data_IF_076325894253
#
_entry.id   IF_076325894253
#
_cell.length_a   1.000
_cell.length_b   1.000
_cell.length_c   1.000
_cell.angle_alpha   90.00
_cell.angle_beta   90.00
_cell.angle_gamma   90.00
#
_symmetry.space_group_name_H-M   'P 1'
#
loop_
_entity.id
_entity.type
_entity.pdbx_description
1 polymer ?
#
# COMPACT_ATOMS: atom_id res chain seq x y z
N UNK A 1 -29.56 10.80 -10.81
CA UNK A 1 -29.22 9.71 -10.40
C UNK A 1 -28.07 9.47 -9.41
N UNK A 2 -28.51 9.75 -7.95
CA UNK A 2 -28.31 9.64 -7.07
C UNK A 2 -27.36 8.63 -6.47
N UNK A 3 -27.59 7.27 -6.97
CA UNK A 3 -27.08 6.15 -6.21
C UNK A 3 -25.69 5.83 -6.92
N UNK A 4 -25.47 6.11 -8.01
CA UNK A 4 -24.53 6.12 -8.81
C UNK A 4 -23.29 7.00 -8.04
N UNK A 5 -23.32 8.09 -7.97
CA UNK A 5 -22.66 8.86 -7.08
C UNK A 5 -22.43 8.57 -5.74
N UNK A 6 -23.37 7.69 -5.36
CA UNK A 6 -23.24 7.82 -3.61
C UNK A 6 -22.00 6.26 -3.46
N UNK A 7 -22.33 5.79 -4.24
CA UNK A 7 -21.40 4.51 -4.85
C UNK A 7 -19.99 4.74 -5.30
N UNK A 8 -19.81 6.30 -5.93
CA UNK A 8 -18.58 6.47 -6.30
C UNK A 8 -18.11 7.36 -4.44
N UNK A 9 -18.98 7.95 -4.07
CA UNK A 9 -18.72 8.58 -2.98
C UNK A 9 -18.08 7.63 -1.82
N UNK A 10 -18.69 6.52 -1.93
CA UNK A 10 -18.29 5.68 -0.81
C UNK A 10 -16.79 5.11 -0.80
N UNK A 11 -16.43 4.85 -1.36
CA UNK A 11 -15.13 4.87 -1.54
C UNK A 11 -14.33 3.73 -2.55
N UNK A 12 -12.99 3.87 -2.66
CA UNK A 12 -12.65 3.42 -3.74
C UNK A 12 -11.45 2.61 -3.15
N UNK A 13 -11.32 1.39 -4.17
CA UNK A 13 -9.95 0.11 -3.28
C UNK A 13 -8.87 0.10 -4.68
N UNK A 14 -7.75 -0.14 -4.38
CA UNK A 14 -6.34 -0.29 -4.96
C UNK A 14 -5.92 -0.75 -4.70
N UNK A 15 -5.35 -2.03 -5.47
CA UNK A 15 -4.17 -3.23 -5.19
C UNK A 15 -3.30 -2.64 -5.27
N UNK A 16 -2.12 -2.10 -4.11
CA UNK A 16 -0.57 -1.86 -4.08
C UNK A 16 -0.02 -3.46 -4.25
N UNK A 17 -0.10 -4.26 -4.05
CA UNK A 17 0.48 -5.42 -4.02
C UNK A 17 -0.36 -6.70 -4.07
N UNK A 18 -0.17 -7.75 -5.24
CA UNK A 18 -1.23 -8.50 -5.22
C UNK A 18 -0.22 -9.83 -5.00
N UNK A 19 -1.36 -10.69 -4.15
CA UNK A 19 -0.77 -12.56 -3.83
C UNK A 19 -0.90 -12.91 -5.06
N UNK A 20 0.81 -13.07 -5.70
CA UNK A 20 0.13 -13.76 -6.97
C UNK A 20 1.30 -15.19 -6.76
N UNK A 21 2.27 -14.96 -5.79
CA UNK A 21 3.17 -15.85 -5.26
C UNK A 21 4.20 -15.76 -4.30
N UNK A 22 4.94 -16.43 -3.52
CA UNK A 22 5.67 -16.65 -1.80
C UNK A 22 6.86 -15.39 -3.01
N UNK A 23 6.48 -14.23 -1.61
CA UNK A 23 7.73 -13.32 -2.16
C UNK A 23 9.31 -14.05 -1.08
N UNK A 24 10.13 -14.00 -1.61
CA UNK A 24 11.62 -14.40 -1.10
C UNK A 24 12.35 -13.43 -0.38
N UNK A 25 12.27 -12.01 -0.87
CA UNK A 25 13.34 -10.86 -0.58
C UNK A 25 12.50 -9.24 -0.24
N UNK A 26 11.64 -9.28 -1.54
CA UNK A 26 11.15 -8.11 -1.08
C UNK A 26 9.27 -8.32 -1.49
N UNK A 27 8.82 -7.46 -1.61
CA UNK A 27 7.13 -7.26 -1.68
C UNK A 27 7.07 -6.00 -2.03
N UNK A 28 7.07 -5.55 -3.39
CA UNK A 28 7.26 -4.33 -3.76
C UNK A 28 6.53 -3.83 -4.70
N UNK A 29 5.14 -2.73 -4.77
CA UNK A 29 4.26 -2.45 -6.10
C UNK A 29 4.68 -2.67 -7.08
N UNK A 30 4.50 -3.35 -7.77
CA UNK A 30 4.83 -3.24 -9.36
C UNK A 30 4.40 -1.95 -10.37
N UNK A 31 4.83 -2.13 -11.59
CA UNK A 31 5.17 -1.17 -12.31
C UNK A 31 3.35 -0.85 -12.88
N UNK A 32 2.77 0.20 -12.56
CA UNK A 32 1.14 0.37 -12.71
C UNK A 32 0.18 0.17 -11.81
N UNK A 33 1.10 0.04 -10.50
CA UNK A 33 0.37 -0.11 -8.94
C UNK A 33 0.21 0.83 -8.11
N UNK A 34 0.85 1.48 -8.74
CA UNK A 34 1.18 2.97 -8.15
C UNK A 34 -0.20 3.80 -7.96
N UNK A 35 -0.66 3.80 -6.72
CA UNK A 35 -1.79 4.56 -7.22
C UNK A 35 -2.12 6.19 -6.50
N UNK A 36 -2.44 7.11 -7.66
CA UNK A 36 -2.72 8.28 -7.37
C UNK A 36 -3.53 8.51 -6.63
N UNK A 37 -3.39 9.28 -5.42
CA UNK A 37 -4.12 9.81 -4.49
C UNK A 37 -4.80 11.47 -4.11
N UNK A 38 -4.14 12.15 -5.30
CA UNK A 38 -4.32 13.45 -5.39
C UNK A 38 -5.65 13.87 -6.04
N UNK A 39 -6.84 13.04 -5.91
CA UNK A 39 -8.00 12.76 -6.17
C UNK A 39 -8.90 12.40 -5.24
N UNK A 40 -8.33 12.07 -4.37
CA UNK A 40 -8.62 11.47 -2.82
C UNK A 40 -8.99 12.28 -1.73
N UNK A 41 -9.88 12.35 -0.83
CA UNK A 41 -10.44 13.31 0.07
C UNK A 41 -10.14 12.49 1.62
N UNK A 42 -9.61 13.22 2.23
CA UNK A 42 -9.03 12.62 3.47
C UNK A 42 -8.37 11.66 3.53
N UNK A 43 -8.44 10.84 4.37
CA UNK A 43 -7.07 9.80 4.94
C UNK A 43 -7.22 8.75 3.59
N UNK A 44 -6.44 7.90 2.58
CA UNK A 44 -5.94 6.78 2.21
C UNK A 44 -6.06 5.44 3.44
N UNK A 45 -6.69 4.55 4.01
CA UNK A 45 -6.48 3.55 4.57
C UNK A 45 -6.03 2.75 3.61
N UNK A 46 -4.50 2.10 3.86
CA UNK A 46 -3.33 0.76 3.46
C UNK A 46 -3.47 -0.05 4.50
N UNK A 47 -3.69 -1.23 4.18
CA UNK A 47 -3.66 -2.15 4.78
C UNK A 47 -3.11 -3.48 3.91
N UNK A 48 -2.14 -3.62 5.00
CA UNK A 48 -1.04 -4.84 4.70
C UNK A 48 -1.45 -5.46 5.38
N UNK A 49 -1.72 -7.26 4.46
CA UNK A 49 -2.14 -8.43 5.01
C UNK A 49 -1.36 -9.51 4.69
N UNK A 50 0.10 -10.43 5.66
CA UNK A 50 0.37 -11.14 5.95
C UNK A 50 0.02 -12.52 5.65
N UNK A 51 0.32 -13.52 5.02
CA UNK A 51 -0.63 -14.63 5.15
C UNK A 51 0.32 -15.23 5.69
N UNK A 52 0.94 -16.66 4.90
CA UNK A 52 1.62 -17.60 5.29
C UNK A 52 3.06 -16.95 5.03
N UNK A 53 3.88 -17.57 6.40
CA UNK A 53 5.09 -17.21 6.65
C UNK A 53 6.12 -18.63 6.67
N UNK A 54 7.16 -18.96 5.65
CA UNK A 54 7.99 -20.12 5.64
C UNK A 54 9.03 -20.04 6.50
N UNK A 55 9.54 -20.41 7.47
CA UNK A 55 10.80 -20.53 8.40
C UNK A 55 10.57 -19.29 9.37
N UNK A 56 11.89 -18.59 9.43
CA UNK A 56 11.95 -17.77 11.05
C UNK A 56 12.59 -16.24 10.33
N UNK A 57 11.89 -14.93 10.43
CA UNK A 57 12.10 -13.84 9.92
C UNK A 57 11.21 -12.40 9.95
N UNK A 58 11.43 -11.69 9.51
CA UNK A 58 10.83 -10.80 9.64
C UNK A 58 10.37 -10.03 8.00
N UNK A 59 9.25 -9.61 7.94
CA UNK A 59 8.94 -8.25 7.01
C UNK A 59 8.63 -7.46 7.27
N UNK A 60 9.16 -6.06 6.85
CA UNK A 60 8.95 -4.66 7.49
C UNK A 60 8.70 -3.84 6.14
N UNK A 61 7.35 -3.56 6.25
CA UNK A 61 6.64 -2.63 5.41
C UNK A 61 6.35 -1.22 5.86
N UNK A 62 7.08 -0.59 4.42
CA UNK A 62 6.67 0.62 4.30
C UNK A 62 5.75 0.84 2.95
N UNK A 63 5.85 2.19 3.09
CA UNK A 63 4.55 3.31 1.84
C UNK A 63 5.62 4.19 1.39
N UNK A 64 5.92 4.48 -0.03
CA UNK A 64 6.67 5.54 -0.57
C UNK A 64 5.67 6.29 -1.61
N UNK A 65 6.28 7.70 -1.73
CA UNK A 65 5.52 8.21 -2.84
C UNK A 65 6.45 8.36 -4.22
N UNK A 66 6.02 8.80 -5.08
CA UNK A 66 6.32 8.64 -6.58
C UNK A 66 5.61 9.69 -7.19
N UNK A 67 6.48 10.15 -8.56
CA UNK A 67 5.78 11.05 -9.81
C UNK A 67 5.26 10.02 -10.46
N UNK A 68 5.20 8.91 -11.15
CA UNK A 68 3.92 8.53 -11.42
C UNK A 68 3.48 6.75 -10.85
N UNK A 69 2.58 5.81 -11.95
CA UNK A 69 2.18 4.82 -11.58
C UNK A 69 3.20 3.87 -11.49
N UNK A 70 4.25 3.91 -12.13
CA UNK A 70 5.38 3.29 -11.78
C UNK A 70 6.45 2.95 -10.82
N UNK A 71 6.42 4.20 -10.37
CA UNK A 71 7.07 4.38 -8.84
C UNK A 71 8.27 5.05 -9.20
N UNK A 72 8.37 5.85 -10.41
CA UNK A 72 9.84 6.76 -10.51
C UNK A 72 9.93 7.72 -9.39
N UNK A 73 11.08 8.17 -9.06
CA UNK A 73 11.69 8.64 -8.14
C UNK A 73 10.98 8.66 -6.63
N UNK A 74 10.74 7.61 -6.41
CA UNK A 74 9.99 7.11 -5.13
C UNK A 74 10.88 7.45 -3.84
N UNK A 75 10.15 8.03 -2.71
CA UNK A 75 10.95 8.10 -1.83
C UNK A 75 10.23 7.69 -0.81
N UNK A 76 10.83 7.57 0.45
CA UNK A 76 9.88 7.20 1.75
C UNK A 76 8.76 8.39 2.00
N UNK A 77 7.86 7.94 2.45
CA UNK A 77 6.72 8.88 3.18
C UNK A 77 6.74 8.71 4.87
N UNK A 78 6.99 10.05 5.50
CA UNK A 78 7.81 10.17 6.51
C UNK A 78 6.48 9.17 7.78
N UNK A 79 7.00 8.46 8.99
CA UNK A 79 6.39 8.20 9.50
C UNK A 79 5.28 6.77 8.94
N UNK A 80 5.21 6.55 7.61
CA UNK A 80 4.22 5.55 7.24
C UNK A 80 5.25 4.15 7.15
N UNK A 81 5.10 3.69 8.20
CA UNK A 81 5.39 1.94 8.40
C UNK A 81 4.53 1.19 9.12
N UNK A 82 4.87 -0.25 8.96
CA UNK A 82 4.30 -0.84 9.56
C UNK A 82 5.04 -1.56 10.07
N UNK A 83 4.51 -2.17 11.72
CA UNK A 83 5.10 -3.02 12.58
C UNK A 83 5.90 -4.26 12.17
N UNK A 84 6.98 -4.67 12.48
CA UNK A 84 7.48 -5.71 11.93
C UNK A 84 6.48 -6.94 12.40
N UNK A 85 6.22 -7.69 11.04
CA UNK A 85 6.09 -9.24 11.04
C UNK A 85 6.84 -9.97 11.37
N UNK A 86 6.43 -11.28 12.18
CA UNK A 86 7.94 -12.32 12.29
C UNK A 86 6.75 -13.44 12.57
N UNK A 87 5.85 -13.07 11.82
CA UNK A 87 4.63 -14.59 12.23
C UNK A 87 3.86 -14.20 11.25
N UNK A 88 3.37 -16.08 10.71
CA UNK A 88 2.08 -16.22 9.88
C UNK A 88 0.51 -15.08 10.49
N UNK A 89 -0.15 -14.67 9.39
CA UNK A 89 -1.60 -14.20 9.51
C UNK A 89 -1.83 -12.88 10.41
N UNK A 90 -0.98 -11.76 9.77
CA UNK A 90 -0.90 -10.48 10.19
C UNK A 90 -2.28 -9.65 9.46
N UNK A 91 -2.52 -9.09 10.41
CA UNK A 91 -3.41 -7.52 9.64
C UNK A 91 -2.71 -6.43 9.99
N UNK A 92 -3.03 -5.34 9.09
CA UNK A 92 -2.36 -4.02 9.80
C UNK A 92 -2.84 -2.97 8.82
N UNK A 93 -3.47 -1.77 9.06
CA UNK A 93 -3.83 -0.82 8.69
C UNK A 93 -3.06 0.38 8.95
N UNK A 94 -2.55 1.57 7.98
CA UNK A 94 -2.11 2.74 8.11
C UNK A 94 -3.08 3.48 7.32
N UNK A 95 -3.04 4.78 8.08
CA UNK A 95 -3.74 5.73 7.38
C UNK A 95 -2.33 7.05 6.60
N UNK A 96 -2.63 7.33 5.52
CA UNK A 96 -1.73 8.43 5.02
C UNK A 96 -2.54 9.26 4.67
N UNK A 97 -2.44 10.49 5.40
CA UNK A 97 -2.67 11.49 5.09
C UNK A 97 -2.34 12.59 4.03
N UNK A 98 -2.74 13.52 3.01
CA UNK A 98 -2.41 14.35 1.93
C UNK A 98 -1.19 14.92 2.46
N UNK A 99 -1.22 15.56 3.21
CA UNK A 99 -0.14 16.26 3.90
C UNK A 99 1.16 16.08 4.51
N UNK A 100 1.47 13.77 4.06
CA UNK A 100 2.25 13.45 3.99
C UNK A 100 2.84 12.85 2.72
N UNK A 101 2.08 13.38 1.56
CA UNK A 101 2.72 12.97 0.45
C UNK A 101 3.36 14.66 -0.21
N UNK A 102 4.23 14.24 -0.95
CA UNK A 102 4.55 15.97 -1.35
C UNK A 102 3.65 16.26 -2.73
N UNK A 103 3.71 17.03 -2.74
CA UNK A 103 2.80 17.56 -4.40
C UNK A 103 2.99 17.20 -5.56
N UNK A 104 4.26 17.14 -5.64
CA UNK A 104 4.84 16.53 -7.01
C UNK A 104 5.31 15.01 -6.87
N UNK A 105 4.83 14.04 -5.82
CA UNK A 105 4.85 13.00 -5.72
C UNK A 105 3.62 12.12 -5.26
N UNK A 106 2.40 12.08 -5.83
CA UNK A 106 1.16 11.99 -5.86
C UNK A 106 0.48 10.74 -5.42
N UNK A 107 1.51 9.36 -6.13
CA UNK A 107 1.56 8.17 -6.41
C UNK A 107 1.70 7.66 -4.93
N UNK A 108 1.37 6.82 -4.71
CA UNK A 108 1.56 5.95 -3.22
C UNK A 108 2.13 4.41 -3.62
N UNK A 109 2.83 3.83 -3.25
CA UNK A 109 3.44 2.15 -3.26
C UNK A 109 3.63 1.76 -2.03
N UNK A 110 3.78 0.26 -1.56
CA UNK A 110 4.30 -0.26 -0.77
C UNK A 110 5.40 -0.80 -1.20
N UNK A 111 6.44 -0.96 -0.28
CA UNK A 111 7.91 -2.26 0.33
C UNK A 111 8.08 -2.64 1.15
N UNK A 112 7.62 -3.83 1.13
CA UNK A 112 8.08 -4.85 1.86
C UNK A 112 9.64 -5.31 1.73
N UNK A 113 10.24 -5.48 3.16
CA UNK A 113 11.53 -5.71 2.98
C UNK A 113 11.46 -7.00 4.07
N UNK A 114 11.84 -8.36 2.94
CA UNK A 114 12.10 -9.72 4.05
C UNK A 114 13.43 -10.29 4.49
N UNK A 115 13.23 -10.45 5.79
CA UNK A 115 14.54 -11.21 6.28
C UNK A 115 14.69 -12.07 6.98
N UNK A 116 15.11 -13.42 6.31
CA UNK A 116 15.10 -14.38 7.11
C UNK A 116 14.10 -15.29 6.98
N UNK A 117 13.08 -15.11 6.37
CA UNK A 117 11.96 -15.98 5.56
C UNK A 117 11.94 -16.47 4.37
N UNK A 118 11.85 -17.64 4.49
CA UNK A 118 12.11 -18.41 2.99
C UNK A 118 10.98 -17.81 1.83
N UNK A 119 10.13 -17.38 2.06
CA UNK A 119 9.04 -17.20 1.30
C UNK A 119 7.94 -16.85 2.21
N UNK A 120 7.42 -15.61 2.00
CA UNK A 120 6.08 -14.62 2.37
C UNK A 120 4.99 -14.48 1.53
N UNK A 121 4.01 -14.77 2.02
CA UNK A 121 2.67 -14.48 1.06
C UNK A 121 2.03 -12.62 2.03
N UNK A 122 1.83 -11.79 0.82
CA UNK A 122 1.46 -10.48 1.21
C UNK A 122 0.79 -9.88 0.59
N UNK A 123 -0.13 -9.10 1.02
CA UNK A 123 -1.12 -8.51 0.22
C UNK A 123 -1.24 -6.83 0.40
N UNK A 124 -1.27 -6.25 -0.35
CA UNK A 124 -1.55 -4.75 0.19
C UNK A 124 -2.59 -3.99 -0.42
N UNK A 125 -3.90 -3.53 0.49
CA UNK A 125 -4.77 -2.67 -0.23
C UNK A 125 -4.55 -1.41 0.07
N UNK A 126 -5.23 -0.14 -1.11
CA UNK A 126 -5.29 1.00 -0.67
C UNK A 126 -6.90 1.38 -0.40
N UNK A 127 -7.22 1.71 0.16
CA UNK A 127 -9.02 1.95 0.35
C UNK A 127 -9.09 3.81 0.61
N UNK A 128 -10.37 4.61 0.37
CA UNK A 128 -10.07 6.24 0.02
C UNK A 128 -11.28 6.32 -0.24
N UNK A 129 -11.76 7.75 -0.17
CA UNK A 129 -12.72 8.27 -0.89
C UNK A 129 -12.11 9.55 -1.99
N UNK A 130 -13.21 9.00 -3.00
CA UNK A 130 -13.01 9.73 -4.05
C UNK A 130 -13.45 11.05 -4.17
N UNK A 131 -12.99 12.21 -4.65
CA UNK A 131 -13.23 13.70 -4.41
C UNK A 131 -14.60 13.15 -6.09
N UNK A 132 -15.46 13.21 -5.84
CA UNK A 132 -16.43 13.86 -6.74
C UNK A 132 -16.57 15.09 -7.71
N UNK A 133 -16.57 15.36 -8.77
CA UNK A 133 -16.49 16.99 -9.05
C UNK A 133 -17.46 17.09 -10.63
#
# INVERSE_FOLDING_TARGET
>A
MTDARLLDDCGAAALLHAVSAANTAAATSGAGLWLDISNFIGDVLVSQDVGVCTGSGSINGKLQAASDANGTGAADVTGATFTSVTASNNSQVYAITPDQVPSNKTFIGYVGTIAGFSAVLVSVTAHGRKRIV
#
